data_IF_908724102936
#
_entry.id   IF_908724102936
#
_cell.length_a   1.000
_cell.length_b   1.000
_cell.length_c   1.000
_cell.angle_alpha   90.00
_cell.angle_beta   90.00
_cell.angle_gamma   90.00
#
_symmetry.space_group_name_H-M   'P 1'
#
loop_
_entity.id
_entity.type
_entity.pdbx_description
1 polymer ?
#
# COMPACT_ATOMS: atom_id res chain seq x y z
N UNK A 1 -7.83 0.83 -12.49
CA UNK A 1 -8.40 -0.52 -12.20
C UNK A 1 -8.03 -1.24 -11.46
N UNK A 2 -6.52 -0.66 -10.97
CA UNK A 2 -5.95 -1.82 -9.60
C UNK A 2 -6.57 -1.49 -8.43
N UNK A 3 -6.98 -0.41 -8.00
CA UNK A 3 -8.03 -0.35 -6.58
C UNK A 3 -9.62 -1.23 -7.24
N UNK A 4 -10.19 -0.68 -8.34
CA UNK A 4 -11.37 -1.68 -8.66
C UNK A 4 -11.36 -3.07 -8.46
N UNK A 5 -10.02 -3.75 -8.90
CA UNK A 5 -9.73 -5.15 -8.39
C UNK A 5 -9.42 -5.24 -7.27
N UNK A 6 -8.71 -4.79 -6.48
CA UNK A 6 -8.46 -5.01 -4.83
C UNK A 6 -9.50 -4.87 -4.20
N UNK A 7 -10.43 -3.41 -4.65
CA UNK A 7 -11.77 -3.31 -3.78
C UNK A 7 -12.68 -4.43 -3.93
N UNK A 8 -12.83 -5.00 -5.20
CA UNK A 8 -13.66 -6.49 -5.35
C UNK A 8 -13.22 -7.73 -4.41
N UNK A 9 -12.10 -7.47 -3.91
CA UNK A 9 -11.43 -8.73 -2.98
C UNK A 9 -12.16 -9.06 -2.17
N UNK A 10 -12.97 -8.19 -1.07
CA UNK A 10 -13.36 -8.77 -0.13
C UNK A 10 -14.76 -8.87 -0.25
N UNK A 11 -16.03 -8.36 -1.03
CA UNK A 11 -16.92 -8.74 -0.92
C UNK A 11 -17.21 -10.28 -1.88
N UNK A 12 -16.40 -10.55 -2.97
CA UNK A 12 -15.93 -11.78 -3.35
C UNK A 12 -15.43 -12.64 -2.70
N UNK A 13 -14.79 -12.43 -1.65
CA UNK A 13 -14.23 -13.62 -0.72
C UNK A 13 -15.27 -13.68 0.28
N UNK A 14 -16.26 -12.97 1.08
CA UNK A 14 -17.16 -13.33 1.85
C UNK A 14 -17.94 -14.94 1.82
N UNK A 15 -18.42 -15.20 0.64
CA UNK A 15 -19.12 -16.40 0.42
C UNK A 15 -18.02 -17.24 0.44
N UNK A 16 -16.70 -16.87 0.25
CA UNK A 16 -15.39 -18.64 0.43
C UNK A 16 -15.40 -18.43 1.72
N UNK A 17 -15.40 -17.65 2.54
CA UNK A 17 -15.05 -18.03 4.18
C UNK A 17 -16.31 -18.61 4.62
N UNK A 18 -17.58 -18.66 3.88
CA UNK A 18 -18.50 -19.58 4.89
C UNK A 18 -18.18 -21.45 4.28
N UNK A 19 -18.06 -21.31 3.15
CA UNK A 19 -17.33 -22.94 2.77
C UNK A 19 -16.48 -24.01 3.11
N UNK A 20 -15.22 -22.38 3.63
CA UNK A 20 -13.85 -23.15 3.99
C UNK A 20 -13.18 -22.25 4.98
N UNK A 21 -12.00 -23.12 5.60
CA UNK A 21 -11.12 -22.46 6.69
C UNK A 21 -10.57 -21.14 6.47
N UNK A 22 -10.89 -19.87 6.80
CA UNK A 22 -10.06 -18.82 6.58
C UNK A 22 -8.77 -19.49 6.05
N UNK A 23 -7.52 -19.97 6.71
CA UNK A 23 -6.39 -20.07 5.97
C UNK A 23 -6.20 -20.65 4.62
N UNK A 24 -7.33 -21.35 4.30
CA UNK A 24 -7.40 -22.19 3.26
C UNK A 24 -7.71 -21.14 2.09
N UNK A 25 -8.32 -20.45 2.07
CA UNK A 25 -9.31 -19.63 1.14
C UNK A 25 -7.56 -18.71 0.91
N UNK A 26 -7.05 -17.79 2.23
CA UNK A 26 -6.29 -16.88 2.01
C UNK A 26 -5.00 -17.48 1.38
N UNK A 27 -4.73 -19.19 1.59
CA UNK A 27 -4.00 -19.85 1.01
C UNK A 27 -3.98 -19.96 -0.44
N UNK A 28 -5.52 -20.33 -0.64
CA UNK A 28 -5.81 -20.57 -2.30
C UNK A 28 -5.87 -18.66 -3.12
N UNK A 29 -6.50 -17.76 -2.05
CA UNK A 29 -6.55 -16.71 -3.16
C UNK A 29 -4.73 -15.83 -3.65
N UNK A 30 -3.74 -16.39 -2.77
CA UNK A 30 -2.67 -15.79 -2.90
C UNK A 30 -1.52 -16.79 -3.76
N UNK A 31 -1.95 -18.17 -3.89
CA UNK A 31 -1.41 -19.03 -4.49
C UNK A 31 -2.32 -18.72 -6.05
N UNK A 32 -3.35 -18.74 -5.97
CA UNK A 32 -3.70 -18.12 -7.51
C UNK A 32 -3.18 -16.77 -7.96
N UNK A 33 -2.32 -15.71 -7.29
CA UNK A 33 -1.57 -14.00 -7.53
C UNK A 33 -0.38 -15.37 -8.09
N UNK A 34 0.24 -16.07 -7.14
CA UNK A 34 1.53 -16.27 -6.89
C UNK A 34 1.43 -17.13 -8.63
N UNK A 35 0.86 -18.22 -8.80
CA UNK A 35 1.00 -19.25 -10.04
C UNK A 35 0.19 -18.34 -11.31
N UNK A 36 -0.98 -17.87 -11.24
CA UNK A 36 -1.01 -16.72 -12.69
C UNK A 36 0.03 -16.09 -13.11
N UNK A 37 0.44 -14.97 -11.83
CA UNK A 37 1.80 -14.90 -12.38
C UNK A 37 3.04 -15.05 -12.79
N UNK A 38 3.12 -16.09 -12.37
CA UNK A 38 4.57 -16.88 -12.55
C UNK A 38 3.80 -17.27 -14.08
N UNK A 39 2.80 -17.96 -14.48
CA UNK A 39 2.45 -18.14 -15.96
C UNK A 39 2.34 -17.21 -16.77
N UNK A 40 1.99 -15.64 -16.15
CA UNK A 40 2.10 -14.62 -17.13
C UNK A 40 3.38 -14.37 -17.62
N UNK A 41 4.65 -14.65 -16.47
CA UNK A 41 5.97 -14.33 -16.72
C UNK A 41 6.89 -15.00 -17.60
N UNK A 42 6.34 -16.43 -17.66
CA UNK A 42 6.61 -17.91 -18.65
C UNK A 42 6.40 -16.83 -19.81
N UNK A 43 5.62 -17.05 -20.28
CA UNK A 43 4.64 -16.40 -21.58
C UNK A 43 5.18 -15.22 -21.97
N UNK A 44 5.38 -14.44 -20.95
CA UNK A 44 6.25 -12.82 -21.54
C UNK A 44 7.05 -12.88 -21.48
N UNK A 45 7.91 -14.35 -21.02
CA UNK A 45 9.72 -14.52 -20.86
C UNK A 45 10.35 -13.38 -20.21
N UNK A 46 9.46 -12.62 -18.56
CA UNK A 46 10.22 -11.92 -18.56
C UNK A 46 12.17 -12.13 -17.61
N UNK A 47 12.67 -11.07 -17.51
CA UNK A 47 14.13 -11.31 -17.29
C UNK A 47 13.70 -12.15 -16.13
N UNK A 48 15.22 -12.89 -15.30
CA UNK A 48 15.23 -13.69 -14.20
C UNK A 48 15.66 -12.15 -13.04
N UNK A 49 15.20 -12.40 -11.70
CA UNK A 49 15.03 -10.88 -11.31
C UNK A 49 16.61 -11.51 -9.73
N UNK A 50 17.57 -10.81 -9.77
CA UNK A 50 18.47 -10.93 -8.76
C UNK A 50 18.08 -9.82 -7.40
N UNK A 51 18.06 -10.53 -6.72
CA UNK A 51 17.96 -9.71 -5.18
C UNK A 51 19.30 -9.88 -4.73
N UNK A 52 19.59 -8.75 -4.21
CA UNK A 52 21.08 -8.68 -2.93
C UNK A 52 20.60 -9.22 -2.18
N UNK A 53 21.98 -9.80 -1.14
CA UNK A 53 21.61 -10.79 0.17
C UNK A 53 20.75 -9.95 1.08
N UNK A 54 21.01 -8.78 1.52
CA UNK A 54 20.10 -8.26 2.18
C UNK A 54 18.52 -8.20 1.88
N UNK A 55 18.18 -8.27 0.61
CA UNK A 55 17.02 -7.59 0.35
C UNK A 55 16.19 -9.43 0.48
N UNK A 56 16.86 -9.91 0.78
CA UNK A 56 15.97 -11.49 1.14
C UNK A 56 15.73 -11.28 2.02
N UNK A 57 15.73 -10.76 3.47
CA UNK A 57 15.27 -10.72 4.53
C UNK A 57 14.26 -9.50 4.79
N UNK A 58 14.45 -8.97 3.82
CA UNK A 58 13.33 -7.72 3.73
C UNK A 58 11.70 -8.09 3.52
N UNK A 59 12.24 -9.10 2.37
CA UNK A 59 10.89 -9.64 1.46
C UNK A 59 10.64 -10.90 2.04
N UNK A 60 11.44 -11.78 3.08
CA UNK A 60 11.37 -12.19 3.90
C UNK A 60 9.84 -11.52 5.38
N UNK A 61 10.30 -10.83 5.73
CA UNK A 61 9.62 -10.39 6.45
C UNK A 61 8.36 -9.93 6.12
N UNK A 62 8.19 -9.31 4.89
CA UNK A 62 7.16 -8.39 3.86
C UNK A 62 5.95 -9.58 3.42
N UNK A 63 6.90 -10.46 2.57
CA UNK A 63 5.79 -11.85 2.79
C UNK A 63 4.98 -12.56 4.15
N UNK A 64 6.02 -12.63 5.46
CA UNK A 64 5.30 -13.36 6.74
C UNK A 64 4.53 -11.93 7.47
N UNK A 65 4.51 -10.91 7.00
CA UNK A 65 3.55 -9.94 7.64
C UNK A 65 2.08 -9.89 6.40
N UNK A 66 2.49 -9.41 5.54
CA UNK A 66 1.74 -9.18 4.56
C UNK A 66 1.04 -10.25 3.54
N UNK A 67 1.81 -11.30 3.69
CA UNK A 67 1.57 -12.24 3.10
C UNK A 67 0.51 -13.58 3.91
N UNK A 68 1.32 -14.39 4.64
CA UNK A 68 1.45 -15.47 5.66
C UNK A 68 0.09 -15.07 7.00
N UNK A 69 -0.10 -13.57 7.12
CA UNK A 69 -0.51 -13.27 8.62
C UNK A 69 -1.91 -12.45 8.39
N UNK A 70 -1.59 -11.79 7.72
CA UNK A 70 -2.63 -10.43 7.45
C UNK A 70 -3.63 -11.46 6.60
N UNK A 71 -3.61 -12.00 5.48
CA UNK A 71 -4.73 -12.74 4.81
C UNK A 71 -5.46 -13.24 5.48
N UNK A 72 -5.15 -14.43 6.21
CA UNK A 72 -6.11 -15.26 7.15
C UNK A 72 -6.56 -14.30 8.26
N UNK A 73 -6.37 -13.37 9.09
CA UNK A 73 -6.97 -12.84 9.87
C UNK A 73 -8.18 -11.95 9.08
N UNK A 74 -7.74 -10.93 8.07
CA UNK A 74 -8.74 -10.73 7.10
C UNK A 74 -10.07 -11.63 7.17
N UNK A 75 -10.05 -12.84 6.43
CA UNK A 75 -10.93 -13.35 6.71
C UNK A 75 -11.56 -14.10 7.05
N UNK A 76 -10.69 -14.63 8.55
CA UNK A 76 -11.49 -15.22 9.84
C UNK A 76 -12.29 -13.19 10.66
N UNK A 77 -11.86 -12.43 10.47
CA UNK A 77 -12.76 -11.51 10.65
C UNK A 77 -14.17 -11.37 9.75
N UNK A 78 -13.38 -11.24 8.79
CA UNK A 78 -14.51 -11.55 7.64
C UNK A 78 -15.87 -12.56 7.46
N UNK A 79 -15.70 -13.40 8.49
CA UNK A 79 -16.61 -14.57 9.01
C UNK A 79 -17.53 -13.88 9.89
N UNK A 80 -17.45 -13.00 11.11
CA UNK A 80 -18.76 -11.97 11.88
C UNK A 80 -18.58 -10.59 11.24
N UNK A 81 -17.89 -10.34 10.20
CA UNK A 81 -18.63 -9.33 9.58
C UNK A 81 -19.31 -9.19 8.43
N UNK A 82 -20.14 -7.69 8.11
CA UNK A 82 -20.54 -7.92 6.63
C UNK A 82 -19.49 -7.34 5.69
N UNK A 83 -19.90 -8.00 4.49
CA UNK A 83 -18.39 -7.54 3.67
C UNK A 83 -18.62 -5.66 3.56
N UNK A 84 -19.75 -4.86 3.31
CA UNK A 84 -19.11 -3.74 3.11
C UNK A 84 -18.92 -2.75 4.29
N UNK A 85 -19.25 -3.12 5.96
CA UNK A 85 -18.54 -2.64 6.76
C UNK A 85 -17.02 -3.08 6.60
N UNK A 86 -16.26 -4.15 6.40
CA UNK A 86 -15.14 -4.95 6.52
C UNK A 86 -14.47 -4.14 5.38
N UNK A 87 -15.14 -3.88 4.38
CA UNK A 87 -14.21 -3.47 3.30
C UNK A 87 -13.76 -2.15 3.55
N UNK A 88 -14.92 -1.34 4.22
CA UNK A 88 -14.73 0.25 4.66
C UNK A 88 -13.27 0.74 6.04
N UNK A 89 -12.99 -0.99 6.46
CA UNK A 89 -12.13 -0.73 7.82
C UNK A 89 -10.94 -1.09 7.05
N UNK A 90 -10.92 -1.59 5.81
CA UNK A 90 -9.95 -1.36 5.24
C UNK A 90 -8.99 -0.28 4.75
N UNK A 91 -9.55 0.84 5.14
CA UNK A 91 -8.67 2.55 5.17
C UNK A 91 -7.67 2.34 6.22
N UNK A 92 -8.00 1.70 7.09
CA UNK A 92 -7.26 2.18 8.72
C UNK A 92 -5.86 1.60 7.87
N UNK A 93 -5.42 0.98 6.93
CA UNK A 93 -3.98 0.38 6.50
C UNK A 93 -3.67 1.83 6.11
N UNK A 94 -4.56 2.58 5.25
CA UNK A 94 -3.62 3.83 5.34
C UNK A 94 -2.72 4.66 6.31
N UNK A 95 -3.86 4.43 7.52
CA UNK A 95 -3.36 5.20 8.92
C UNK A 95 -2.36 4.50 9.51
N UNK A 96 -2.54 2.69 9.32
CA UNK A 96 -1.72 2.44 10.43
C UNK A 96 -0.05 2.71 9.26
N UNK A 97 0.01 2.46 7.89
CA UNK A 97 1.11 2.64 7.17
C UNK A 97 1.73 4.37 7.50
N UNK A 98 0.92 5.01 7.71
CA UNK A 98 1.20 6.38 7.64
C UNK A 98 2.12 6.72 9.21
N UNK A 99 1.08 5.96 10.30
CA UNK A 99 1.89 6.50 11.50
C UNK A 99 3.30 4.92 11.69
N UNK A 100 3.10 4.01 11.13
CA UNK A 100 4.45 3.55 11.22
C UNK A 100 5.40 4.49 10.32
N UNK A 101 5.33 5.22 9.46
CA UNK A 101 6.54 6.11 8.61
C UNK A 101 6.56 7.36 9.53
N UNK A 102 5.63 7.66 9.99
CA UNK A 102 5.66 9.00 11.24
C UNK A 102 7.03 8.47 12.40
N UNK A 103 6.29 7.50 13.37
CA UNK A 103 7.23 6.60 14.08
C UNK A 103 8.40 6.33 14.21
N UNK A 104 8.82 5.66 12.81
CA UNK A 104 10.18 4.49 12.51
C UNK A 104 11.04 6.10 11.67
N UNK A 105 10.16 6.66 10.80
CA UNK A 105 11.55 7.46 10.04
C UNK A 105 11.20 8.84 9.97
N UNK A 106 10.14 9.27 11.63
CA UNK A 106 10.66 10.46 11.61
C UNK A 106 9.69 11.86 11.11
N UNK A 107 9.26 11.47 9.88
CA UNK A 107 8.40 12.01 8.82
C UNK A 107 7.85 13.38 9.37
N UNK A 108 7.89 14.54 9.30
CA UNK A 108 6.52 15.49 9.93
C UNK A 108 5.40 15.21 9.35
N UNK A 109 4.24 15.16 9.95
CA UNK A 109 3.04 15.15 9.53
C UNK A 109 2.29 15.91 9.77
N UNK A 110 1.84 16.96 8.37
CA UNK A 110 1.00 18.11 8.55
C UNK A 110 -0.62 18.22 9.20
N UNK A 111 -0.70 18.98 9.90
CA UNK A 111 -2.05 19.11 10.47
C UNK A 111 -3.16 18.60 9.93
N UNK A 112 -3.42 19.13 8.28
CA UNK A 112 -4.44 18.21 7.40
C UNK A 112 -4.67 16.74 7.46
N UNK A 113 -3.36 16.46 7.24
CA UNK A 113 -3.27 14.96 7.13
C UNK A 113 -3.46 14.04 8.57
N UNK A 114 -3.26 14.52 9.54
CA UNK A 114 -3.70 14.34 10.60
C UNK A 114 -5.23 14.46 11.31
N UNK A 115 -5.83 15.60 10.30
CA UNK A 115 -7.53 15.39 10.38
C UNK A 115 -7.76 14.46 9.75
N UNK A 116 -7.32 14.45 8.85
CA UNK A 116 -7.46 13.50 7.25
C UNK A 116 -7.59 11.54 8.45
N UNK A 117 -6.44 11.48 8.96
CA UNK A 117 -6.72 10.12 9.42
C UNK A 117 -7.64 10.27 10.78
N UNK A 118 -7.76 10.80 11.87
CA UNK A 118 -8.65 11.52 12.44
C UNK A 118 -10.14 11.71 12.18
N UNK A 119 -10.45 11.71 10.86
CA UNK A 119 -11.66 11.56 9.87
C UNK A 119 -11.87 9.89 9.84
N UNK A 120 -10.58 9.48 9.55
CA UNK A 120 -10.68 7.83 8.68
C UNK A 120 -11.05 7.13 9.98
N UNK A 121 -10.16 7.26 11.54
CA UNK A 121 -10.52 6.25 12.90
C UNK A 121 -11.70 6.53 13.38
N UNK A 122 -12.58 7.65 12.86
CA UNK A 122 -14.09 8.40 13.56
C UNK A 122 -15.21 7.35 12.62
N UNK A 123 -14.54 7.39 11.26
CA UNK A 123 -15.51 6.37 10.82
C UNK A 123 -15.16 5.09 10.92
N UNK A 124 -14.48 4.36 11.19
CA UNK A 124 -13.85 3.10 11.99
C UNK A 124 -14.47 2.90 13.42
N UNK A 125 -14.25 4.11 14.01
CA UNK A 125 -15.33 3.53 15.15
C UNK A 125 -16.94 3.58 15.33
N UNK A 126 -17.33 4.25 14.34
CA UNK A 126 -18.81 4.17 14.13
C UNK A 126 -18.96 2.69 13.46
N UNK A 127 -18.23 2.01 12.69
CA UNK A 127 -18.28 0.87 12.09
C UNK A 127 -18.64 -0.02 13.40
N UNK A 128 -17.40 0.07 14.41
CA UNK A 128 -17.36 -0.58 15.85
C UNK A 128 -18.12 -0.35 16.80
N UNK A 129 -19.40 0.37 16.51
CA UNK A 129 -19.94 1.08 17.95
C UNK A 129 -20.74 -0.34 17.88
N UNK A 130 -21.28 -0.97 19.39
CA UNK A 130 -22.29 -1.86 19.24
C UNK A 130 -23.29 -1.49 19.06
N UNK A 131 -24.69 -2.02 18.27
CA UNK A 131 -25.80 -1.34 18.00
C UNK A 131 -26.58 -1.92 19.51
N UNK A 132 -27.66 -1.14 19.81
CA UNK A 132 -28.44 -1.55 21.02
C UNK A 132 -29.42 -2.07 20.29
N UNK A 133 -29.41 -3.43 20.07
CA UNK A 133 -30.35 -4.38 19.40
C UNK A 133 -29.95 -5.48 19.40
N UNK A 134 -29.90 -6.51 20.06
CA UNK A 134 -29.79 -8.00 20.06
C UNK A 134 -28.46 -8.30 18.79
N UNK A 135 -26.86 -8.04 18.80
CA UNK A 135 -26.01 -8.49 18.43
C UNK A 135 -24.76 -7.20 18.47
N UNK A 136 -24.20 -7.03 19.55
CA UNK A 136 -22.84 -6.15 19.38
C UNK A 136 -22.52 -6.34 18.12
N UNK A 137 -21.88 -5.63 17.37
CA UNK A 137 -20.58 -5.77 16.44
C UNK A 137 -19.62 -6.13 17.05
N UNK A 138 -19.44 -7.52 16.46
CA UNK A 138 -18.15 -8.06 16.87
C UNK A 138 -17.32 -7.87 17.11
N UNK A 139 -16.39 -7.51 18.63
CA UNK A 139 -15.06 -6.33 18.82
C UNK A 139 -13.87 -7.17 18.18
N UNK A 140 -14.14 -8.57 18.36
CA UNK A 140 -13.11 -9.33 17.59
C UNK A 140 -12.93 -9.39 16.43
N UNK A 141 -13.74 -9.59 15.10
CA UNK A 141 -14.08 -9.69 13.82
C UNK A 141 -13.24 -8.64 13.62
N UNK A 142 -13.53 -7.51 14.33
CA UNK A 142 -13.05 -5.84 14.07
C UNK A 142 -11.88 -5.93 14.81
N UNK A 143 -11.47 -5.79 15.37
CA UNK A 143 -10.06 -6.19 15.25
C UNK A 143 -8.82 -6.92 14.63
N UNK A 144 -9.68 -8.29 14.15
CA UNK A 144 -8.79 -9.10 13.35
C UNK A 144 -8.40 -8.43 11.78
N UNK A 145 -9.61 -7.77 11.72
CA UNK A 145 -9.59 -6.72 10.34
C UNK A 145 -8.48 -5.76 10.31
N UNK A 146 -8.47 -4.83 11.33
CA UNK A 146 -7.46 -4.11 11.76
C UNK A 146 -5.86 -4.96 12.60
N UNK A 147 -5.89 -5.58 12.63
CA UNK A 147 -4.89 -6.35 12.82
C UNK A 147 -4.00 -7.02 11.61
N UNK A 148 -4.78 -7.60 10.79
CA UNK A 148 -4.86 -7.56 9.06
C UNK A 148 -4.33 -6.29 8.27
N UNK A 149 -5.09 -4.96 8.64
CA UNK A 149 -4.31 -3.80 7.93
C UNK A 149 -3.23 -3.57 8.68
N UNK A 150 -2.79 -3.87 9.67
CA UNK A 150 -1.38 -3.01 10.52
C UNK A 150 -0.34 -4.08 9.81
N UNK A 151 -0.88 -5.43 10.12
CA UNK A 151 0.16 -5.97 9.38
C UNK A 151 0.83 -6.06 7.83
N UNK A 152 -0.60 -5.50 6.88
CA UNK A 152 -0.31 -5.07 5.49
C UNK A 152 0.41 -3.65 5.27
N UNK A 153 0.26 -2.74 6.67
CA UNK A 153 1.07 -1.47 6.73
C UNK A 153 2.32 -2.04 7.30
N UNK A 154 3.19 -3.11 7.72
CA UNK A 154 4.11 -3.43 8.13
C UNK A 154 4.81 -3.75 6.77
N UNK A 155 3.97 -4.43 5.75
CA UNK A 155 4.24 -5.14 4.79
C UNK A 155 4.65 -4.25 3.90
N UNK A 156 3.34 -3.21 3.99
CA UNK A 156 4.07 -1.89 2.72
C UNK A 156 5.14 -1.56 2.94
N UNK A 157 5.66 -1.20 4.43
CA UNK A 157 7.10 -0.38 4.72
C UNK A 157 8.09 -0.95 4.60
N UNK A 158 8.21 -2.37 4.72
CA UNK A 158 9.27 -3.59 4.33
C UNK A 158 9.17 -3.43 2.81
N UNK A 159 8.28 -3.59 2.39
CA UNK A 159 7.90 -4.23 0.48
C UNK A 159 8.45 -2.60 0.02
N UNK A 160 8.82 -1.14 0.64
CA UNK A 160 9.47 0.03 -0.44
C UNK A 160 10.81 -0.39 0.05
N UNK A 161 11.94 -1.56 0.44
CA UNK A 161 12.74 -1.39 0.76
C UNK A 161 13.69 -2.16 -0.23
N UNK A 162 12.77 -3.18 -0.93
CA UNK A 162 13.04 -4.32 -2.09
C UNK A 162 12.08 -3.73 -3.33
N UNK A 163 12.03 -2.46 -3.21
CA UNK A 163 10.79 -1.63 -4.82
C UNK A 163 11.14 -1.28 -5.84
N UNK A 164 12.54 -1.65 -5.93
CA UNK A 164 13.49 -1.57 -7.58
C UNK A 164 13.42 -2.83 -7.90
N UNK A 165 12.77 -4.17 -7.42
CA UNK A 165 12.56 -5.25 -8.55
C UNK A 165 10.99 -5.16 -8.98
N UNK A 166 11.31 -5.60 -9.77
CA UNK A 166 9.83 -6.06 -11.34
C UNK A 166 8.78 -6.20 -10.09
N UNK A 167 7.71 -5.82 -10.49
CA UNK A 167 6.61 -5.63 -9.40
C UNK A 167 6.32 -7.43 -9.55
N UNK A 168 5.99 -7.47 -11.17
CA UNK A 168 5.41 -9.00 -11.23
C UNK A 168 6.02 -9.91 -10.52
N UNK A 169 7.36 -9.85 -10.22
CA UNK A 169 8.26 -10.50 -9.84
C UNK A 169 8.04 -10.87 -8.12
N UNK A 170 7.88 -9.75 -7.51
CA UNK A 170 7.41 -9.54 -6.11
C UNK A 170 6.47 -10.02 -5.79
N UNK A 171 5.17 -9.80 -6.47
CA UNK A 171 4.02 -10.06 -6.38
C UNK A 171 3.77 -11.69 -6.40
N UNK A 172 4.40 -12.09 -7.68
CA UNK A 172 4.44 -13.62 -7.59
C UNK A 172 5.09 -14.33 -6.34
N UNK A 173 6.38 -13.85 -6.09
CA UNK A 173 7.14 -14.21 -5.44
C UNK A 173 6.03 -14.53 -3.58
N UNK A 174 5.62 -13.47 -3.33
CA UNK A 174 4.74 -13.64 -2.14
C UNK A 174 3.23 -14.00 -2.54
N UNK A 175 2.89 -14.03 -3.87
CA UNK A 175 1.98 -14.77 -4.16
C UNK A 175 2.21 -16.59 -3.35
N UNK A 176 3.39 -16.98 -4.07
CA UNK A 176 3.71 -18.49 -4.16
C UNK A 176 3.98 -18.65 -2.68
N UNK A 177 4.71 -17.93 -1.92
CA UNK A 177 5.25 -18.07 -0.61
C UNK A 177 4.34 -18.64 0.54
N UNK A 178 3.61 -17.29 0.48
CA UNK A 178 2.23 -17.38 1.29
C UNK A 178 0.88 -18.28 0.90
N UNK A 179 0.61 -18.19 -0.14
CA UNK A 179 -0.45 -19.42 -0.96
C UNK A 179 0.58 -20.63 -0.69
N UNK A 180 1.47 -21.01 -0.91
CA UNK A 180 1.93 -22.10 -0.39
C UNK A 180 2.32 -22.93 1.04
N UNK A 181 2.31 -21.48 1.87
CA UNK A 181 2.67 -22.01 3.34
C UNK A 181 0.59 -21.91 3.75
N UNK A 182 -0.01 -21.01 3.44
CA UNK A 182 -1.23 -21.10 3.72
C UNK A 182 -2.09 -22.17 3.64
N UNK A 183 -2.01 -22.57 1.87
CA UNK A 183 -2.60 -24.09 1.64
C UNK A 183 -1.86 -25.23 2.28
N UNK A 184 -0.71 -25.68 2.58
CA UNK A 184 -0.01 -26.18 3.11
C UNK A 184 -0.41 -26.54 4.88
N UNK A 185 -0.44 -25.74 5.24
CA UNK A 185 -1.11 -25.24 6.94
C UNK A 185 -2.54 -25.60 6.93
N UNK A 186 -3.37 -25.26 6.15
CA UNK A 186 -4.45 -25.54 6.06
C UNK A 186 -4.56 -27.20 5.96
N UNK A 187 -4.12 -27.74 5.05
CA UNK A 187 -4.02 -29.12 4.60
C UNK A 187 -3.95 -30.00 5.49
N UNK A 188 -2.23 -29.35 6.14
CA UNK A 188 -1.73 -30.13 7.12
C UNK A 188 -2.84 -29.99 8.80
N UNK A 189 -3.85 -29.27 8.88
CA UNK A 189 -4.65 -29.12 9.94
C UNK A 189 -6.25 -29.97 10.11
N UNK A 190 -6.18 -30.88 8.97
CA UNK A 190 -7.01 -31.26 8.17
C UNK A 190 -8.62 -30.58 7.23
N UNK A 191 -8.27 -29.09 7.09
CA UNK A 191 -8.63 -28.75 5.66
C UNK A 191 -9.26 -29.40 4.55
N UNK A 192 -10.31 -29.75 4.17
CA UNK A 192 -10.41 -30.48 2.78
C UNK A 192 -10.84 -29.30 1.64
N UNK A 193 -9.91 -29.68 0.60
CA UNK A 193 -10.16 -28.90 -0.72
C UNK A 193 -11.65 -29.27 -1.11
N UNK A 194 -12.62 -27.82 -0.89
CA UNK A 194 -13.89 -28.32 -1.44
C UNK A 194 -14.09 -28.68 -2.82
N UNK A 195 -15.20 -28.35 -3.45
CA UNK A 195 -15.34 -28.55 -5.18
C UNK A 195 -14.44 -27.80 -5.94
N UNK A 196 -14.00 -28.35 -7.17
CA UNK A 196 -12.57 -28.11 -7.90
C UNK A 196 -13.10 -26.53 -8.41
N UNK A 197 -14.42 -26.77 -8.89
CA UNK A 197 -14.96 -24.80 -9.24
C UNK A 197 -14.98 -23.84 -8.47
N UNK A 198 -14.69 -24.55 -6.84
CA UNK A 198 -14.59 -23.45 -5.70
C UNK A 198 -13.35 -22.64 -5.42
N UNK A 199 -12.39 -24.22 -5.72
CA UNK A 199 -11.12 -23.61 -5.90
C UNK A 199 -10.37 -23.01 -6.77
N UNK A 200 -10.98 -23.44 -7.87
CA UNK A 200 -10.70 -22.31 -9.35
C UNK A 200 -11.22 -20.90 -9.36
N UNK A 201 -12.26 -21.08 -8.42
CA UNK A 201 -13.14 -19.24 -8.72
C UNK A 201 -12.37 -18.69 -7.47
N UNK A 202 -11.56 -19.10 -6.50
CA UNK A 202 -10.64 -18.62 -5.61
C UNK A 202 -9.45 -18.66 -6.29
N UNK A 203 -8.91 -19.16 -6.72
CA UNK A 203 -7.66 -18.83 -7.65
C UNK A 203 -7.72 -17.53 -8.22
N UNK A 204 -9.16 -17.60 -9.21
CA UNK A 204 -8.90 -16.32 -10.11
C UNK A 204 -9.35 -15.13 -9.44
N UNK A 205 -10.03 -15.34 -8.30
CA UNK A 205 -10.12 -13.88 -7.44
C UNK A 205 -8.63 -13.48 -7.09
N UNK A 206 -7.81 -14.82 -6.61
CA UNK A 206 -6.50 -14.05 -6.34
C UNK A 206 -5.97 -13.77 -7.20
N UNK A 207 -5.82 -14.17 -8.65
CA UNK A 207 -4.96 -13.70 -9.76
C UNK A 207 -5.59 -12.30 -9.62
N UNK A 208 -6.28 -12.12 -10.20
CA UNK A 208 -7.48 -10.55 -10.40
C UNK A 208 -6.93 -9.57 -9.63
N UNK A 209 -7.25 -9.55 -7.89
CA UNK A 209 -7.98 -9.42 -6.73
C UNK A 209 -6.69 -8.69 -6.02
N UNK A 210 -5.55 -9.56 -6.20
CA UNK A 210 -4.19 -9.64 -5.26
C UNK A 210 -3.04 -9.43 -6.32
N UNK A 211 -2.97 -10.38 -7.22
CA UNK A 211 -1.49 -10.66 -8.49
C UNK A 211 -1.49 -9.50 -9.09
N UNK A 212 -2.65 -9.38 -10.12
CA UNK A 212 -2.79 -8.24 -11.04
C UNK A 212 -3.09 -6.58 -10.69
N UNK A 213 -4.30 -7.09 -9.98
CA UNK A 213 -4.28 -5.51 -9.11
C UNK A 213 -2.57 -5.12 -8.13
N UNK A 214 -2.08 -5.59 -7.63
CA UNK A 214 -0.63 -5.71 -6.85
C UNK A 214 0.24 -4.92 -7.85
N UNK A 215 0.15 -5.60 -9.37
CA UNK A 215 1.11 -5.61 -10.62
C UNK A 215 0.62 -3.94 -11.05
N UNK A 216 -0.44 -3.46 -11.37
CA UNK A 216 -1.04 -2.81 -11.58
C UNK A 216 -0.96 -1.53 -10.31
N UNK A 217 -0.93 -1.68 -9.72
CA UNK A 217 -0.30 -0.71 -8.25
C UNK A 217 0.93 -0.16 -8.42
N UNK A 218 2.10 -1.00 -8.79
CA UNK A 218 3.21 -1.15 -8.88
C UNK A 218 3.97 -0.42 -10.05
N UNK A 219 3.10 -0.65 -10.94
CA UNK A 219 3.00 0.12 -12.20
C UNK A 219 2.77 1.45 -12.44
N UNK A 220 1.62 1.58 -11.95
CA UNK A 220 1.22 2.77 -11.11
C UNK A 220 2.06 4.04 -10.43
N UNK A 221 2.50 3.70 -9.46
CA UNK A 221 3.61 4.16 -9.04
C UNK A 221 4.71 4.66 -9.76
N UNK A 222 5.62 3.75 -10.76
CA UNK A 222 6.20 4.46 -11.76
C UNK A 222 5.70 5.29 -12.60
N UNK A 223 4.13 5.51 -13.03
CA UNK A 223 4.37 6.39 -14.36
C UNK A 223 3.48 7.65 -13.88
N UNK A 224 2.71 7.41 -12.26
CA UNK A 224 1.69 8.62 -12.23
C UNK A 224 2.49 9.13 -11.01
N UNK A 225 3.35 8.31 -10.37
CA UNK A 225 4.15 8.91 -9.10
C UNK A 225 2.94 8.49 -7.54
N UNK A 226 3.66 8.54 -6.62
CA UNK A 226 2.99 7.80 -5.03
C UNK A 226 2.04 8.52 -5.02
N UNK A 227 2.00 9.88 -5.15
CA UNK A 227 0.89 10.54 -4.32
C UNK A 227 -0.39 9.82 -5.44
N UNK A 228 -0.28 10.25 -6.81
CA UNK A 228 -1.79 9.89 -7.53
C UNK A 228 -1.93 8.00 -7.43
N UNK A 229 -1.18 7.66 -7.49
CA UNK A 229 -1.27 6.23 -7.31
C UNK A 229 -1.96 5.94 -5.94
N UNK A 230 -1.48 6.95 -4.72
CA UNK A 230 -2.59 6.35 -3.75
C UNK A 230 -3.40 6.73 -3.82
N UNK A 231 -3.70 7.69 -4.11
CA UNK A 231 -5.25 8.54 -4.65
C UNK A 231 -6.05 8.02 -5.25
N UNK A 232 -6.07 6.76 -6.26
CA UNK A 232 -6.89 5.97 -6.97
C UNK A 232 -6.80 4.88 -6.16
N UNK A 233 -5.78 4.29 -5.46
CA UNK A 233 -5.68 2.99 -4.45
C UNK A 233 -6.71 3.17 -3.39
N UNK A 234 -6.52 4.32 -2.98
CA UNK A 234 -7.21 4.76 -1.32
C UNK A 234 -8.92 4.73 -1.47
N UNK A 235 -9.76 4.51 -3.32
CA UNK A 235 -10.90 4.19 -3.65
C UNK A 235 -11.30 2.81 -3.57
N UNK A 236 -10.22 1.89 -3.23
CA UNK A 236 -10.89 0.42 -3.18
C UNK A 236 -11.60 0.09 -2.24
N UNK A 237 -11.44 0.27 -1.15
CA UNK A 237 -12.16 0.32 -0.07
C UNK A 237 -13.39 0.59 0.15
N UNK A 238 -14.23 1.46 -0.68
CA UNK A 238 -15.32 2.33 -1.30
C UNK A 238 -15.97 1.60 -2.55
N UNK A 239 -15.06 1.05 -3.29
CA UNK A 239 -15.32 0.50 -4.38
C UNK A 239 -16.05 -1.38 -3.83
N UNK A 240 -14.96 -1.66 -2.79
CA UNK A 240 -15.45 -3.01 -1.96
C UNK A 240 -16.68 -3.30 -1.65
N UNK A 241 -17.07 -1.56 -0.93
CA UNK A 241 -18.54 -1.34 0.13
C UNK A 241 -19.67 -1.41 -0.71
N UNK A 242 -19.20 -0.50 -1.91
CA UNK A 242 -20.54 -0.65 -2.90
C UNK A 242 -20.62 -1.51 -3.44
N UNK A 243 -19.75 -2.65 -4.31
CA UNK A 243 -20.16 -3.58 -4.28
C UNK A 243 -20.77 -4.93 -3.68
N UNK A 244 -20.40 -5.04 -2.21
CA UNK A 244 -20.96 -5.39 -1.37
C UNK A 244 -22.85 -5.17 -0.96
N UNK A 245 -22.98 -4.44 -0.93
CA UNK A 245 -24.32 -3.72 -1.12
C UNK A 245 -24.68 -3.99 -2.25
N UNK A 246 -24.39 -4.19 -3.67
CA UNK A 246 -25.17 -4.12 -4.75
C UNK A 246 -25.17 -6.17 -4.96
N UNK A 247 -23.83 -6.57 -4.64
CA UNK A 247 -23.89 -8.47 -5.13
C UNK A 247 -24.79 -8.81 -4.07
N UNK A 248 -24.51 -8.43 -2.95
CA UNK A 248 -25.13 -9.72 -1.32
C UNK A 248 -26.21 -8.77 -1.38
N UNK A 249 -27.13 -7.90 -1.54
CA UNK A 249 -27.93 -6.93 -0.96
C UNK A 249 -27.38 -6.72 0.34
N UNK A 250 -26.35 -5.90 0.89
CA UNK A 250 -26.11 -5.54 1.99
C UNK A 250 -27.30 -4.76 2.78
N UNK A 251 -27.53 -4.86 3.62
CA UNK A 251 -28.40 -3.35 4.35
C UNK A 251 -27.71 -2.07 4.55
N UNK A 252 -28.55 -0.62 3.39
CA UNK A 252 -27.56 0.11 3.55
C UNK A 252 -27.78 0.99 5.16
N UNK A 253 -27.03 0.86 6.26
CA UNK A 253 -27.18 1.45 7.63
C UNK A 253 -26.94 2.80 7.60
N UNK A 254 -27.44 3.33 8.09
CA UNK A 254 -27.06 4.88 8.53
C UNK A 254 -25.78 4.91 9.32
N UNK A 255 -25.05 4.23 9.60
CA UNK A 255 -23.77 4.43 10.23
C UNK A 255 -22.64 3.50 9.08
N UNK A 256 -23.39 3.24 8.37
CA UNK A 256 -22.74 2.60 7.18
C UNK A 256 -22.28 4.21 6.35
N UNK A 257 -23.46 4.67 5.70
CA UNK A 257 -23.19 6.17 5.55
C UNK A 257 -22.44 7.22 6.37
N UNK A 258 -22.09 6.85 7.44
CA UNK A 258 -21.62 8.22 8.78
C UNK A 258 -20.40 7.69 8.52
N UNK A 259 -19.77 6.50 8.47
CA UNK A 259 -18.66 5.73 8.45
C UNK A 259 -18.24 6.45 6.86
N UNK A 260 -18.59 6.10 5.80
CA UNK A 260 -18.36 5.96 4.69
C UNK A 260 -17.79 7.67 4.72
N UNK A 261 -18.76 8.26 4.54
CA UNK A 261 -18.27 9.85 4.58
C UNK A 261 -17.55 10.21 5.33
N UNK A 262 -17.40 9.82 6.37
CA UNK A 262 -15.78 10.37 7.81
C UNK A 262 -14.79 9.85 6.72
N UNK A 263 -14.13 8.23 6.25
CA UNK A 263 -13.41 7.72 5.49
C UNK A 263 -13.22 8.62 4.33
N UNK A 264 -14.07 8.67 3.92
CA UNK A 264 -14.47 9.26 1.97
C UNK A 264 -13.42 11.18 2.18
N UNK A 265 -14.09 11.88 3.61
CA UNK A 265 -13.50 13.10 4.09
C UNK A 265 -12.62 12.70 4.58
N UNK A 266 -11.85 11.90 5.43
CA UNK A 266 -10.29 11.52 5.20
C UNK A 266 -9.53 11.26 4.45
N UNK A 267 -9.94 10.81 3.43
CA UNK A 267 -9.18 10.24 2.37
C UNK A 267 -9.11 11.68 1.71
N UNK A 268 -10.19 12.10 0.82
CA UNK A 268 -10.19 13.76 0.65
C UNK A 268 -9.03 14.32 1.47
N UNK A 269 -9.06 14.75 2.34
CA UNK A 269 -7.91 16.06 2.77
C UNK A 269 -6.91 15.44 2.61
N UNK A 270 -6.27 13.72 3.04
CA UNK A 270 -5.26 13.48 2.50
C UNK A 270 -4.56 13.46 0.90
N UNK A 271 -5.55 13.23 0.47
CA UNK A 271 -5.35 14.03 -1.59
C UNK A 271 -4.78 15.08 -1.94
N UNK A 272 -5.94 15.97 -1.41
CA UNK A 272 -5.54 17.43 -1.27
C UNK A 272 -4.42 18.08 -1.11
N UNK A 273 -3.55 17.51 -0.10
CA UNK A 273 -2.13 18.09 0.99
C UNK A 273 -1.59 18.55 -0.64
N UNK A 274 -1.22 19.41 -0.19
CA UNK A 274 0.02 20.14 -1.08
C UNK A 274 1.60 20.07 -0.59
N UNK A 275 2.09 18.94 -0.67
CA UNK A 275 3.58 18.54 0.44
C UNK A 275 4.35 19.77 -0.54
N UNK A 276 4.43 21.22 -0.06
CA UNK A 276 5.22 22.36 -0.41
C UNK A 276 6.23 22.29 0.88
N UNK A 277 7.75 21.77 1.42
CA UNK A 277 8.21 21.94 2.08
C UNK A 277 9.62 22.83 1.67
N UNK A 278 10.34 23.35 1.78
CA UNK A 278 11.52 24.14 1.56
C UNK A 278 12.62 22.83 2.51
N UNK A 279 13.68 21.88 1.27
CA UNK A 279 14.00 20.87 1.41
C UNK A 279 15.50 21.87 1.05
N UNK A 280 16.59 21.15 1.65
CA UNK A 280 18.21 21.60 1.67
C UNK A 280 18.86 19.97 0.85
N UNK A 281 19.12 20.22 -0.53
CA UNK A 281 19.97 18.54 -0.95
C UNK A 281 21.03 19.07 -0.21
N UNK A 282 21.76 18.30 0.21
CA UNK A 282 23.31 17.91 0.24
C UNK A 282 23.86 17.96 -0.85
N UNK A 283 25.33 18.36 -1.00
CA UNK A 283 26.24 17.94 -1.86
C UNK A 283 26.19 16.80 -2.28
N UNK A 284 25.63 16.14 -3.38
CA UNK A 284 25.15 14.84 -4.14
C UNK A 284 26.59 14.69 -5.30
N UNK A 285 27.40 13.88 -5.58
CA UNK A 285 27.68 13.59 -6.98
C UNK A 285 27.14 12.34 -7.64
N UNK A 286 26.70 12.93 -8.49
CA UNK A 286 26.33 11.44 -9.80
C UNK A 286 26.63 11.84 -10.75
N UNK A 287 26.28 11.20 -11.49
CA UNK A 287 26.32 11.42 -13.13
C UNK A 287 25.15 10.25 -14.12
N UNK A 288 24.72 11.57 -15.04
CA UNK A 288 23.67 11.88 -15.56
C UNK A 288 23.85 13.23 -16.75
N UNK A 289 23.14 12.84 -17.61
CA UNK A 289 22.40 13.59 -18.76
C UNK A 289 22.26 14.78 -18.03
N UNK A 290 22.78 15.96 -19.07
CA UNK A 290 22.38 17.38 -18.45
C UNK A 290 22.47 18.40 -19.59
N UNK A 291 21.93 19.43 -19.39
CA UNK A 291 22.52 20.62 -20.59
C UNK A 291 22.11 21.86 -18.93
N UNK A 292 22.86 23.23 -19.60
CA UNK A 292 23.11 23.98 -19.13
C UNK A 292 21.63 25.04 -18.97
N UNK A 293 20.41 24.41 -19.63
CA UNK A 293 19.47 25.39 -19.77
C UNK A 293 18.35 25.01 -18.48
N UNK A 294 18.63 23.63 -17.64
CA UNK A 294 18.24 23.83 -16.31
C UNK A 294 18.12 24.62 -14.85
N UNK A 295 19.25 25.65 -15.38
CA UNK A 295 19.41 26.36 -14.00
C UNK A 295 20.16 25.85 -13.12
N UNK A 296 20.45 24.81 -12.58
CA UNK A 296 21.17 24.29 -11.64
C UNK A 296 22.54 23.01 -12.12
N UNK A 297 22.57 23.38 -13.26
CA UNK A 297 24.26 22.68 -13.38
C UNK A 297 24.97 23.81 -14.43
N UNK A 298 25.92 24.33 -13.37
CA UNK A 298 26.60 25.36 -13.80
C UNK A 298 28.06 24.69 -13.28
N UNK A 299 29.14 24.77 -14.38
CA UNK A 299 29.92 24.23 -14.13
C UNK A 299 30.93 24.34 -15.73
N UNK A 300 32.60 24.56 -15.72
CA UNK A 300 33.39 24.51 -16.38
C UNK A 300 33.64 22.97 -17.34
N UNK A 301 33.59 23.49 -18.84
CA UNK A 301 33.86 22.46 -19.52
C UNK A 301 35.24 22.92 -19.80
N UNK A 302 36.11 21.17 -20.39
CA UNK A 302 37.42 21.55 -20.52
C UNK A 302 37.53 22.50 -22.00
N UNK A 303 38.83 23.27 -22.13
CA UNK A 303 38.95 23.81 -23.79
C UNK A 303 38.69 22.85 -25.07
N UNK A 304 37.71 23.19 -25.86
CA UNK A 304 36.99 22.30 -26.91
C UNK A 304 36.06 21.17 -27.18
N UNK A 305 35.64 21.17 -25.76
CA UNK A 305 34.00 20.27 -25.43
C UNK A 305 32.84 21.17 -26.46
N UNK A 306 31.95 20.45 -27.05
CA UNK A 306 31.28 20.71 -28.05
C UNK A 306 30.04 20.82 -27.20
N UNK A 307 29.34 22.33 -27.12
CA UNK A 307 27.81 22.43 -27.38
C UNK A 307 27.19 21.46 -27.54
N UNK A 308 26.06 21.45 -25.83
CA UNK A 308 24.95 20.34 -26.24
C UNK A 308 24.77 19.57 -24.87
N UNK A 309 23.73 18.70 -24.87
CA UNK A 309 23.50 17.89 -23.34
C UNK A 309 24.73 16.74 -23.81
N UNK A 310 25.35 16.78 -22.35
CA UNK A 310 26.40 15.64 -21.97
C UNK A 310 26.02 15.36 -20.57
N UNK A 311 27.22 14.10 -20.43
CA UNK A 311 27.07 13.25 -18.93
C UNK A 311 28.37 12.71 -18.79
N UNK A 312 28.38 12.93 -17.54
CA UNK A 312 29.69 13.20 -16.70
C UNK A 312 29.33 13.34 -15.48
N UNK A 313 29.93 12.88 -14.05
CA UNK A 313 30.20 13.28 -13.16
C UNK A 313 30.79 14.48 -12.12
N UNK A 314 29.47 15.00 -11.84
CA UNK A 314 29.35 16.21 -11.16
C UNK A 314 28.92 16.02 -9.93
N UNK A 315 29.29 17.41 -9.42
CA UNK A 315 28.76 17.81 -7.98
C UNK A 315 27.85 18.87 -8.11
N UNK A 316 26.48 18.75 -7.29
CA UNK A 316 25.65 19.76 -7.22
C UNK A 316 25.58 20.83 -5.73
N UNK A 317 26.33 21.45 -5.70
CA UNK A 317 26.25 22.56 -4.32
C UNK A 317 24.88 22.48 -3.81
N UNK A 318 25.16 22.55 -2.57
CA UNK A 318 23.65 22.62 -1.47
C UNK A 318 23.04 23.61 -1.62
N UNK A 319 21.17 23.24 -2.29
CA UNK A 319 20.47 24.12 -2.80
C UNK A 319 19.68 24.01 -1.90
N UNK A 320 18.79 25.33 -1.51
CA UNK A 320 17.28 25.19 -0.30
C UNK A 320 16.74 25.76 -1.54
N UNK A 321 15.65 25.02 -2.05
CA UNK A 321 14.21 25.33 -2.52
C UNK A 321 13.75 24.45 -1.91
N UNK A 322 11.90 24.91 -2.52
CA UNK A 322 10.76 24.51 -2.20
C UNK A 322 9.84 23.71 -3.35
N UNK A 323 9.46 22.75 -3.21
CA UNK A 323 8.69 22.18 -4.11
C UNK A 323 7.61 21.24 -4.00
N UNK A 324 6.78 20.75 -4.37
CA UNK A 324 5.81 19.93 -4.17
C UNK A 324 6.46 18.58 -4.81
N UNK A 325 6.37 17.79 -3.34
CA UNK A 325 7.44 16.60 -2.85
C UNK A 325 6.68 15.69 -2.28
N UNK A 326 6.86 14.24 -2.57
CA UNK A 326 6.28 12.59 -2.16
C UNK A 326 7.36 12.40 -1.47
N UNK A 327 7.19 11.53 -0.76
CA UNK A 327 8.63 10.42 0.00
C UNK A 327 8.95 9.64 -1.75
N UNK A 328 10.18 10.23 -2.33
CA UNK A 328 10.24 9.21 -3.36
C UNK A 328 11.41 8.15 -2.65
N UNK A 329 11.54 7.29 -3.48
CA UNK A 329 12.80 6.05 -3.18
C UNK A 329 14.07 6.83 -3.73
N UNK A 330 14.28 8.02 -4.43
CA UNK A 330 15.33 8.76 -4.57
C UNK A 330 15.33 9.67 -3.81
N UNK A 331 14.69 9.88 -3.34
CA UNK A 331 15.04 11.66 -2.53
C UNK A 331 14.66 11.07 -0.77
N UNK A 332 15.51 10.82 -0.35
CA UNK A 332 15.27 10.18 1.48
C UNK A 332 16.33 11.86 1.87
N UNK A 333 15.26 12.54 2.68
CA UNK A 333 15.81 13.79 3.37
C UNK A 333 15.88 13.85 4.96
N UNK A 334 16.76 13.92 5.55
CA UNK A 334 16.97 14.15 6.94
C UNK A 334 16.39 15.27 7.39
N UNK A 335 14.91 15.36 7.95
CA UNK A 335 14.57 16.63 8.07
C UNK A 335 15.21 17.45 9.78
N UNK A 336 16.21 18.04 9.05
CA UNK A 336 17.29 19.17 10.58
C UNK A 336 15.73 19.89 11.24
N UNK A 337 15.62 19.55 12.63
CA UNK A 337 14.56 20.25 13.45
C UNK A 337 15.29 22.28 13.55
N UNK A 338 14.62 23.00 12.98
CA UNK A 338 15.10 24.52 12.89
C UNK A 338 14.49 24.60 14.39
N UNK A 339 15.56 25.06 15.07
CA UNK A 339 15.67 25.91 16.00
C UNK A 339 15.24 27.26 15.80
N UNK A 340 14.43 27.86 16.77
CA UNK A 340 13.72 29.71 16.25
C UNK A 340 15.13 30.48 16.68
N UNK A 341 15.81 30.43 15.74
CA UNK A 341 16.82 31.32 15.86
C UNK A 341 16.41 33.04 15.67
N UNK A 342 16.38 33.66 16.94
CA UNK A 342 16.32 35.07 17.33
C UNK A 342 17.44 35.91 16.77
N UNK A 343 17.12 36.19 14.96
CA UNK A 343 17.57 37.53 14.44
C UNK A 343 16.94 39.11 15.53
N UNK A 344 18.03 39.15 15.90
CA UNK A 344 18.07 40.64 16.91
C UNK A 344 19.03 41.65 15.86
N UNK A 345 18.87 42.45 15.69
CA UNK A 345 19.69 43.17 14.75
C UNK A 345 20.76 44.09 15.42
N UNK A 346 22.11 44.25 14.55
CA UNK A 346 23.26 44.79 14.25
C UNK A 346 23.00 46.37 13.90
N UNK A 347 22.92 47.00 15.27
CA UNK A 347 22.58 48.75 14.58
C UNK A 347 23.19 49.73 15.53
N UNK A 348 24.56 49.74 15.53
CA UNK A 348 25.78 51.14 16.03
C UNK A 348 26.62 50.74 16.46
#
# INVERSE_FOLDING_TARGET
>A
MAAVLFGLSTPLAKPLVAGAPPVLVAGLLYLGSGLGLFAWRRVRRAPAVRLSGTSWGWLAAAVGCGGLLAPPLLLAGLTGLAAAPASLLLNAEAVFTALIAWVVFRENVDTRVALGFAAIVAGGLVLAWPGGSAGSVAVGPTLLVLAACALWALDNNLTRRVAEVDATWLAMVKGLAAGGTNTALALAGGARTGPVASVAVTLLIGLFCYGVSLSLFVVALRHLGVARTGAYFSTAPFVGSVAAVVLWSEPVTWRLLVAGSLMALGVWLHLTERHEHRHRHEALTHDHLHDHADGHHDHEHPPGTPPGPHRHRHTHTPVVHSHPHYPDLHHRHRHGHGSPGGDGPVGA
#
